data_IF_977622713722
#
_entry.id   IF_977622713722
#
_cell.length_a   1.000
_cell.length_b   1.000
_cell.length_c   1.000
_cell.angle_alpha   90.00
_cell.angle_beta   90.00
_cell.angle_gamma   90.00
#
_symmetry.space_group_name_H-M   'P 1'
#
loop_
_entity.id
_entity.type
_entity.pdbx_description
1 polymer ?
#
# COMPACT_ATOMS: atom_id res chain seq x y z
N UNK A 1 14.67 -42.51 16.58
CA UNK A 1 14.46 -42.13 18.14
C UNK A 1 15.08 -41.97 19.38
N UNK A 2 15.65 -40.85 19.43
CA UNK A 2 16.01 -40.43 20.75
C UNK A 2 15.47 -39.37 21.82
N UNK A 3 14.69 -39.98 22.49
CA UNK A 3 13.76 -39.15 23.57
C UNK A 3 14.52 -39.00 24.55
N UNK A 4 14.59 -37.71 24.52
CA UNK A 4 15.28 -36.64 25.77
C UNK A 4 14.36 -36.35 26.79
N UNK A 5 14.91 -36.93 27.70
CA UNK A 5 14.41 -37.54 29.57
C UNK A 5 15.06 -36.20 29.56
N UNK A 6 13.72 -35.58 30.47
CA UNK A 6 13.64 -33.76 30.69
C UNK A 6 13.61 -34.31 32.75
N UNK A 7 14.62 -33.89 33.24
CA UNK A 7 14.98 -33.64 34.81
C UNK A 7 13.99 -33.62 35.89
N UNK A 8 13.66 -33.95 36.71
CA UNK A 8 12.39 -33.90 37.35
C UNK A 8 12.70 -32.28 38.08
N UNK A 9 13.68 -31.85 38.33
CA UNK A 9 13.76 -30.64 38.89
C UNK A 9 13.66 -28.82 38.16
N UNK A 10 13.42 -29.28 36.89
CA UNK A 10 12.66 -28.50 36.44
C UNK A 10 11.22 -27.87 36.55
N UNK A 11 10.73 -28.68 36.87
CA UNK A 11 9.08 -28.72 37.00
C UNK A 11 8.68 -28.10 38.60
N UNK A 12 9.66 -28.10 39.41
CA UNK A 12 9.23 -27.21 40.56
C UNK A 12 9.79 -25.86 40.62
N UNK A 13 10.69 -25.41 39.76
CA UNK A 13 10.62 -23.82 39.62
C UNK A 13 9.74 -22.83 39.01
N UNK A 14 9.33 -23.85 37.76
CA UNK A 14 7.88 -22.78 37.01
C UNK A 14 6.69 -22.91 37.19
N UNK A 15 6.43 -23.98 38.13
CA UNK A 15 5.08 -24.07 39.28
C UNK A 15 5.23 -22.74 39.88
N UNK A 16 6.20 -22.27 40.57
CA UNK A 16 6.23 -20.84 41.39
C UNK A 16 6.25 -19.76 40.76
N UNK A 17 6.55 -19.90 39.51
CA UNK A 17 6.99 -18.66 38.74
C UNK A 17 5.20 -17.97 38.23
N UNK A 18 4.37 -18.78 38.01
CA UNK A 18 2.93 -18.68 37.26
C UNK A 18 2.31 -18.07 38.37
N UNK A 19 2.46 -19.11 39.67
CA UNK A 19 1.38 -18.55 40.59
C UNK A 19 1.70 -16.92 41.05
N UNK A 20 3.01 -16.60 40.93
CA UNK A 20 3.53 -15.06 40.88
C UNK A 20 2.60 -13.90 39.92
N UNK A 21 2.65 -14.41 38.82
CA UNK A 21 2.19 -13.40 37.50
C UNK A 21 0.74 -13.48 37.54
N UNK A 22 -0.77 -14.58 38.07
CA UNK A 22 -1.79 -14.48 38.43
C UNK A 22 -2.38 -13.83 40.24
N UNK A 23 -1.23 -13.11 40.49
CA UNK A 23 -1.60 -12.42 41.77
C UNK A 23 -2.02 -10.74 41.39
N UNK A 24 -1.70 -10.16 40.10
CA UNK A 24 -2.02 -8.76 40.16
C UNK A 24 -3.19 -8.66 39.27
N UNK A 25 -3.90 -9.32 39.05
CA UNK A 25 -4.88 -8.50 38.76
C UNK A 25 -5.58 -7.06 39.64
N UNK A 26 -4.76 -6.08 39.57
CA UNK A 26 -5.60 -5.08 40.33
C UNK A 26 -6.77 -4.87 39.80
N UNK A 27 -7.70 -5.06 40.57
CA UNK A 27 -8.98 -4.38 39.92
C UNK A 27 -9.13 -3.20 39.50
N UNK A 28 -9.64 -2.95 38.57
CA UNK A 28 -9.15 -1.70 37.64
C UNK A 28 -10.38 -1.07 39.08
N UNK A 29 -10.10 0.06 39.91
CA UNK A 29 -10.88 0.76 40.47
C UNK A 29 -11.66 1.92 39.92
N UNK A 30 -12.97 1.08 39.37
CA UNK A 30 -13.65 2.13 38.19
C UNK A 30 -13.81 3.67 39.26
N UNK A 31 -12.75 4.68 39.07
CA UNK A 31 -12.56 5.87 39.96
C UNK A 31 -13.95 6.38 40.32
N UNK A 32 -15.17 6.18 41.09
CA UNK A 32 -16.59 6.16 41.69
C UNK A 32 -17.36 7.73 41.32
N UNK A 33 -16.50 8.75 40.91
CA UNK A 33 -16.99 10.03 40.33
C UNK A 33 -16.99 10.35 39.40
N UNK A 34 -17.63 10.25 38.23
CA UNK A 34 -17.41 11.30 37.07
C UNK A 34 -17.55 12.74 37.39
N UNK A 35 -16.66 13.67 36.82
CA UNK A 35 -16.82 14.56 36.34
C UNK A 35 -17.73 14.80 35.25
N UNK A 36 -18.67 15.11 35.43
CA UNK A 36 -20.10 15.52 34.91
C UNK A 36 -20.17 16.56 34.86
N UNK A 37 -19.79 17.42 33.36
CA UNK A 37 -20.10 18.77 32.92
C UNK A 37 -21.72 18.53 32.36
N UNK A 38 -22.60 19.52 33.14
CA UNK A 38 -23.47 19.92 32.69
C UNK A 38 -23.13 20.90 31.39
N UNK A 39 -23.54 20.66 29.91
CA UNK A 39 -23.25 21.28 28.91
C UNK A 39 -24.91 20.99 27.72
N UNK A 40 -25.94 22.09 27.98
CA UNK A 40 -27.12 22.05 27.16
C UNK A 40 -27.95 20.70 27.40
N UNK A 41 -28.04 19.90 28.96
CA UNK A 41 -28.51 19.60 29.50
C UNK A 41 -28.76 17.80 29.28
N UNK A 42 -27.00 17.67 28.51
CA UNK A 42 -26.95 16.41 28.39
C UNK A 42 -25.43 16.62 29.28
N UNK A 43 -25.62 14.83 29.94
CA UNK A 43 -24.43 14.23 30.40
C UNK A 43 -23.49 14.24 30.27
N UNK A 44 -22.97 14.44 29.58
CA UNK A 44 -21.05 13.83 29.15
C UNK A 44 -19.78 13.54 30.08
N UNK A 45 -18.84 12.21 29.83
CA UNK A 45 -17.96 12.29 30.47
C UNK A 45 -16.93 12.85 30.36
N UNK A 46 -16.70 13.78 31.09
CA UNK A 46 -14.91 14.31 30.53
C UNK A 46 -13.47 13.57 31.65
N UNK A 47 -12.66 12.99 30.51
CA UNK A 47 -11.79 12.58 31.58
C UNK A 47 -10.93 13.26 32.61
N UNK A 48 -10.91 12.91 33.49
CA UNK A 48 -10.26 13.63 34.56
C UNK A 48 -8.57 13.89 34.08
N UNK A 49 -7.90 14.86 34.55
CA UNK A 49 -6.66 15.60 33.87
C UNK A 49 -5.49 14.10 34.88
N UNK A 50 -5.84 13.60 35.70
CA UNK A 50 -5.16 12.32 36.11
C UNK A 50 -4.99 11.08 34.95
N UNK A 51 -6.34 10.96 34.72
CA UNK A 51 -6.58 9.46 33.65
C UNK A 51 -5.40 9.74 32.64
N UNK A 52 -5.81 11.39 31.82
CA UNK A 52 -5.47 11.52 30.65
C UNK A 52 -3.40 11.65 30.81
N UNK A 53 -2.62 11.68 31.75
CA UNK A 53 -2.04 11.55 32.27
C UNK A 53 -1.18 9.95 32.02
N UNK A 54 -1.88 8.95 32.83
CA UNK A 54 -2.12 7.51 32.69
C UNK A 54 -2.39 6.94 31.03
N UNK A 55 -3.32 7.82 30.24
CA UNK A 55 -3.46 7.06 28.91
C UNK A 55 -1.76 7.02 28.06
N UNK A 56 -2.30 5.35 27.57
CA UNK A 56 -0.99 5.14 26.80
C UNK A 56 -0.73 5.70 25.46
N UNK A 57 0.60 6.24 25.29
CA UNK A 57 0.41 7.27 24.40
C UNK A 57 1.22 6.40 23.02
N UNK A 58 1.70 4.54 23.33
CA UNK A 58 2.45 4.34 22.30
C UNK A 58 1.60 2.56 22.05
N UNK A 59 1.97 1.93 21.00
CA UNK A 59 1.32 0.66 21.26
C UNK A 59 1.99 -0.36 22.03
N UNK A 60 3.06 -0.15 21.94
CA UNK A 60 4.16 -0.98 23.18
C UNK A 60 3.29 -0.85 24.48
N UNK A 61 3.16 0.31 24.93
CA UNK A 61 2.48 0.36 26.34
C UNK A 61 0.94 -0.03 26.52
N UNK A 62 0.68 -0.69 25.66
CA UNK A 62 -1.24 -1.14 25.23
C UNK A 62 -0.56 -2.57 26.15
N UNK A 63 -1.70 -3.13 26.53
CA UNK A 63 -2.04 -4.55 26.79
C UNK A 63 -2.49 -5.57 25.78
N UNK A 64 -1.72 -6.91 25.79
CA UNK A 64 -2.63 -7.58 24.76
C UNK A 64 -3.64 -7.78 23.82
N UNK A 65 -4.32 -7.39 24.61
CA UNK A 65 -5.80 -7.50 24.58
C UNK A 65 -6.76 -6.26 23.87
N UNK A 66 -5.91 -5.10 24.20
CA UNK A 66 -6.03 -4.05 23.00
C UNK A 66 -5.68 -3.88 21.82
N UNK A 67 -4.34 -4.73 22.27
CA UNK A 67 -3.68 -4.52 20.68
C UNK A 67 -4.24 -5.62 19.77
N UNK A 68 -4.30 -6.83 20.08
CA UNK A 68 -5.31 -7.57 19.12
C UNK A 68 -6.89 -6.93 18.41
N UNK A 69 -7.33 -6.18 19.63
CA UNK A 69 -8.21 -5.88 18.92
C UNK A 69 -8.22 -4.59 17.66
N UNK A 70 -7.03 -3.67 18.24
CA UNK A 70 -6.98 -2.77 17.12
C UNK A 70 -5.88 -3.82 16.22
N UNK A 71 -5.56 -4.45 16.16
CA UNK A 71 -5.12 -5.01 15.01
C UNK A 71 -5.80 -5.95 14.32
N UNK A 72 -7.37 -6.33 14.78
CA UNK A 72 -8.15 -6.80 14.46
C UNK A 72 -9.04 -5.08 13.19
N UNK A 73 -9.18 -4.26 13.62
CA UNK A 73 -9.48 -2.93 13.28
C UNK A 73 -8.06 -2.33 11.90
N UNK A 74 -7.05 -3.12 11.87
CA UNK A 74 -6.51 -2.97 10.46
C UNK A 74 -5.11 -1.84 11.16
N UNK A 75 -5.01 -1.06 12.37
CA UNK A 75 -4.36 -0.23 12.90
C UNK A 75 -3.13 -1.01 12.52
N UNK A 76 -1.96 -0.44 11.93
CA UNK A 76 -0.93 -0.96 11.37
C UNK A 76 0.43 -0.88 12.72
N UNK A 77 0.17 0.44 13.31
CA UNK A 77 0.55 0.12 14.34
C UNK A 77 0.81 -0.70 15.81
N UNK A 78 -0.65 -0.89 15.80
CA UNK A 78 -0.71 -2.51 16.85
C UNK A 78 -0.37 -4.03 15.84
N UNK A 79 -0.77 -3.80 14.74
CA UNK A 79 -0.70 -5.20 14.08
C UNK A 79 1.28 -4.95 14.20
N UNK A 80 2.30 -4.11 13.87
CA UNK A 80 3.39 -4.40 13.85
C UNK A 80 3.84 -4.45 15.81
N UNK A 81 3.51 -4.18 16.37
CA UNK A 81 3.89 -4.22 18.10
C UNK A 81 3.05 -5.82 18.31
N UNK A 82 2.15 -6.40 17.65
CA UNK A 82 1.28 -7.63 17.50
C UNK A 82 2.77 -8.74 17.39
N UNK A 83 3.10 -8.47 16.07
CA UNK A 83 4.43 -9.16 15.32
C UNK A 83 5.73 -9.05 16.42
N UNK A 84 5.85 -8.13 16.85
CA UNK A 84 7.01 -7.85 18.00
C UNK A 84 6.87 -8.47 18.98
N UNK A 85 5.65 -8.70 19.45
CA UNK A 85 5.83 -9.98 20.87
C UNK A 85 5.70 -11.11 20.10
N UNK A 86 5.37 -12.03 18.80
CA UNK A 86 5.38 -13.03 18.41
C UNK A 86 6.70 -13.31 18.03
N UNK A 87 7.30 -12.53 18.02
CA UNK A 87 9.16 -12.44 17.89
C UNK A 87 9.74 -12.59 18.76
N UNK A 88 8.90 -12.03 20.24
CA UNK A 88 9.73 -11.97 20.99
C UNK A 88 9.67 -13.55 21.91
N UNK A 89 8.39 -14.14 21.89
CA UNK A 89 7.95 -15.06 22.33
C UNK A 89 8.28 -16.42 21.24
N UNK A 90 8.36 -16.51 19.93
CA UNK A 90 8.88 -17.68 19.63
C UNK A 90 10.44 -17.50 19.89
N UNK A 91 11.65 -16.44 19.24
CA UNK A 91 12.65 -16.29 19.34
C UNK A 91 13.43 -15.91 20.72
N UNK A 92 12.44 -15.57 21.84
CA UNK A 92 12.84 -15.75 23.25
C UNK A 92 14.10 -14.41 23.43
N UNK A 93 13.84 -13.58 22.67
CA UNK A 93 14.72 -12.39 22.65
C UNK A 93 13.95 -10.77 22.91
N UNK A 94 15.56 -10.25 23.58
CA UNK A 94 14.58 -8.67 23.84
C UNK A 94 13.62 -7.79 23.08
N UNK A 95 12.86 -7.42 23.43
CA UNK A 95 12.15 -6.18 22.39
C UNK A 95 12.96 -5.41 21.56
N UNK A 96 14.21 -5.09 21.45
CA UNK A 96 14.81 -4.01 21.17
C UNK A 96 15.14 -4.99 19.47
N UNK A 97 15.64 -6.22 19.88
CA UNK A 97 15.89 -7.45 19.14
C UNK A 97 15.02 -7.68 17.65
N UNK A 98 13.61 -7.58 18.74
CA UNK A 98 12.79 -8.17 17.96
C UNK A 98 11.98 -7.22 16.78
N UNK A 99 11.79 -5.94 17.49
CA UNK A 99 12.14 -4.64 16.22
C UNK A 99 12.74 -4.47 15.32
N UNK A 100 13.82 -4.82 15.32
CA UNK A 100 15.32 -4.81 14.30
C UNK A 100 14.60 -5.52 13.36
N UNK A 101 14.15 -6.78 13.61
CA UNK A 101 13.95 -8.11 12.90
C UNK A 101 12.61 -7.77 12.36
N UNK A 102 11.68 -7.16 12.75
CA UNK A 102 10.38 -6.30 12.18
C UNK A 102 10.93 -5.30 11.34
N UNK A 103 12.24 -4.78 11.35
CA UNK A 103 12.13 -3.53 10.62
C UNK A 103 12.96 -4.14 9.03
N UNK A 104 13.65 -4.97 9.57
CA UNK A 104 14.29 -5.78 8.20
C UNK A 104 13.32 -7.06 7.33
N UNK A 105 12.18 -7.38 8.09
CA UNK A 105 11.11 -7.83 7.54
C UNK A 105 10.16 -6.93 6.75
N UNK A 106 9.95 -5.79 7.08
CA UNK A 106 9.71 -4.35 6.35
C UNK A 106 10.43 -3.96 5.07
N UNK A 107 11.88 -3.80 5.19
CA UNK A 107 12.54 -3.96 3.89
C UNK A 107 12.00 -4.36 3.01
N UNK A 108 11.89 -6.36 3.08
CA UNK A 108 11.95 -7.26 2.52
C UNK A 108 10.41 -6.76 1.85
N UNK A 109 9.27 -6.30 2.58
CA UNK A 109 7.82 -5.98 2.32
C UNK A 109 7.92 -5.04 0.95
N UNK A 110 8.71 -3.91 0.86
CA UNK A 110 8.72 -2.50 0.86
C UNK A 110 9.43 -2.60 -0.59
N UNK A 111 10.67 -3.88 -1.12
CA UNK A 111 11.51 -4.01 -2.14
C UNK A 111 10.28 -4.56 -3.19
N UNK A 112 8.88 -4.71 -2.88
CA UNK A 112 7.92 -5.58 -4.15
C UNK A 112 7.24 -4.11 -4.53
N UNK A 113 7.49 -3.33 -3.48
CA UNK A 113 6.29 -2.46 -3.73
C UNK A 113 6.62 -1.37 -5.58
N UNK A 114 7.84 -1.24 -5.62
CA UNK A 114 8.12 -0.22 -6.80
C UNK A 114 7.22 -1.54 -8.29
N UNK A 115 8.00 -2.73 -8.32
CA UNK A 115 7.42 -3.81 -9.14
C UNK A 115 6.00 -3.84 -9.21
N UNK A 116 5.35 -3.75 -8.33
CA UNK A 116 3.67 -3.76 -8.78
C UNK A 116 3.21 -2.38 -8.71
N UNK A 117 4.10 -1.30 -8.62
CA UNK A 117 3.66 -0.13 -9.58
C UNK A 117 3.78 -0.25 -11.00
N UNK A 118 4.75 -1.01 -11.83
CA UNK A 118 5.37 -1.08 -12.60
C UNK A 118 4.08 -0.52 -14.04
N UNK A 119 2.98 -1.69 -13.85
CA UNK A 119 2.24 -1.51 -14.69
C UNK A 119 1.15 -0.24 -15.14
N UNK A 120 0.89 0.64 -13.56
CA UNK A 120 0.11 1.77 -14.01
C UNK A 120 1.14 3.21 -13.97
N UNK A 121 2.41 2.94 -13.86
CA UNK A 121 3.45 3.86 -14.75
C UNK A 121 3.30 3.40 -15.79
N UNK A 122 3.66 2.15 -16.70
CA UNK A 122 3.49 2.01 -18.00
C UNK A 122 2.55 2.38 -18.65
N UNK A 123 0.81 2.57 -17.96
CA UNK A 123 -0.16 3.01 -18.39
C UNK A 123 -0.29 4.32 -18.49
N UNK A 124 -0.01 5.05 -17.60
CA UNK A 124 0.43 6.37 -17.46
C UNK A 124 1.17 6.83 -18.32
N UNK A 125 2.29 6.45 -19.08
CA UNK A 125 3.74 6.92 -19.75
C UNK A 125 2.75 6.35 -20.92
N UNK A 126 2.45 5.28 -21.42
CA UNK A 126 1.69 4.76 -22.54
C UNK A 126 0.94 6.03 -23.02
N UNK A 127 -0.12 6.04 -22.25
CA UNK A 127 -1.44 7.37 -22.47
C UNK A 127 -0.67 8.51 -22.57
N UNK A 128 -0.03 9.34 -21.79
CA UNK A 128 0.90 10.40 -22.23
C UNK A 128 1.31 10.81 -23.10
N UNK A 129 2.74 10.09 -23.77
CA UNK A 129 3.51 9.65 -24.68
C UNK A 129 2.23 9.48 -25.91
N UNK A 130 1.50 8.53 -25.85
CA UNK A 130 0.46 8.18 -26.90
C UNK A 130 -0.29 9.53 -27.52
N UNK A 131 -0.87 10.43 -26.77
CA UNK A 131 -1.52 11.65 -27.15
C UNK A 131 -0.97 12.35 -27.35
N UNK A 132 0.53 12.63 -26.82
CA UNK A 132 1.91 13.73 -27.20
C UNK A 132 2.33 13.60 -28.41
N UNK A 133 2.25 11.82 -28.39
CA UNK A 133 3.54 11.65 -30.02
C UNK A 133 2.11 11.71 -31.37
N UNK A 134 0.80 11.47 -31.12
CA UNK A 134 -0.21 11.59 -32.22
C UNK A 134 -0.35 13.18 -32.73
N UNK A 135 0.21 14.22 -31.87
CA UNK A 135 0.47 15.66 -32.55
C UNK A 135 1.27 15.64 -33.61
N UNK A 136 2.68 15.37 -33.83
CA UNK A 136 3.57 15.48 -34.41
C UNK A 136 3.24 14.54 -35.79
N UNK A 137 2.52 13.44 -35.75
CA UNK A 137 2.02 12.45 -36.56
C UNK A 137 1.04 13.26 -37.71
N UNK A 138 0.35 14.05 -37.19
CA UNK A 138 -0.38 14.86 -37.98
C UNK A 138 -0.11 16.06 -38.67
N UNK A 139 0.97 16.33 -37.37
CA UNK A 139 1.09 18.27 -38.06
C UNK A 139 2.95 18.32 -38.57
N UNK A 140 3.23 17.22 -38.65
CA UNK A 140 4.70 16.97 -38.92
C UNK A 140 5.00 16.56 -40.02
N UNK A 141 5.68 17.32 -41.28
CA UNK A 141 5.33 17.24 -42.75
C UNK A 141 6.27 15.50 -42.98
N UNK A 142 7.63 15.50 -42.32
CA UNK A 142 8.03 14.19 -42.75
C UNK A 142 7.74 12.84 -42.12
N UNK A 143 6.93 13.00 -40.80
CA UNK A 143 5.85 11.63 -40.08
C UNK A 143 4.85 11.22 -40.83
N UNK A 144 4.06 12.30 -41.71
CA UNK A 144 3.07 12.65 -42.26
C UNK A 144 3.31 11.76 -43.36
N UNK A 145 4.74 12.29 -44.56
CA UNK A 145 4.85 11.35 -45.65
C UNK A 145 5.18 9.98 -45.02
N UNK A 146 5.85 9.82 -44.09
CA UNK A 146 6.66 8.31 -43.90
C UNK A 146 5.06 7.61 -43.41
N UNK A 147 4.06 8.14 -43.02
CA UNK A 147 3.25 7.40 -42.39
C UNK A 147 2.13 7.20 -43.92
N UNK A 148 1.66 7.88 -44.31
CA UNK A 148 1.15 7.69 -45.82
C UNK A 148 1.85 6.70 -46.56
N UNK A 149 3.66 6.55 -47.12
CA UNK A 149 4.21 5.60 -47.34
C UNK A 149 4.07 4.29 -46.91
N UNK A 150 4.01 4.11 -45.89
CA UNK A 150 4.37 2.97 -45.10
C UNK A 150 3.27 2.21 -44.36
N UNK A 151 2.10 3.35 -43.77
CA UNK A 151 0.95 2.34 -43.21
C UNK A 151 0.21 2.89 -43.88
N UNK A 152 -0.54 3.38 -45.12
CA UNK A 152 -1.36 3.68 -46.02
C UNK A 152 -1.25 3.42 -47.05
N UNK A 153 0.14 3.35 -47.53
CA UNK A 153 0.82 2.95 -48.50
C UNK A 153 0.17 3.04 -50.00
N UNK A 154 0.28 5.02 -50.15
CA UNK A 154 -0.18 5.70 -51.39
C UNK A 154 0.97 5.92 -52.25
N UNK A 155 0.77 5.95 -53.36
CA UNK A 155 2.07 5.53 -54.16
C UNK A 155 2.69 7.49 -54.10
N UNK A 156 3.62 7.46 -53.84
CA UNK A 156 4.98 8.34 -53.78
C UNK A 156 4.65 9.61 -54.82
N UNK A 157 3.65 9.10 -56.03
CA UNK A 157 3.82 10.19 -57.47
C UNK A 157 2.10 11.25 -56.77
N UNK A 158 1.09 10.62 -55.66
CA UNK A 158 0.24 11.09 -55.60
C UNK A 158 0.30 12.16 -54.03
N UNK A 159 1.50 12.14 -53.66
CA UNK A 159 2.11 12.81 -52.46
C UNK A 159 2.70 14.14 -52.51
N UNK A 160 1.76 15.23 -52.52
CA UNK A 160 2.13 16.51 -53.13
C UNK A 160 3.55 17.19 -52.18
N UNK A 161 4.20 16.74 -51.93
CA UNK A 161 5.64 17.07 -50.83
C UNK A 161 5.97 18.57 -50.66
N UNK A 162 5.66 18.95 -52.31
CA UNK A 162 6.56 20.53 -52.58
C UNK A 162 5.31 21.64 -51.58
N UNK A 163 3.53 21.05 -51.91
CA UNK A 163 2.94 22.26 -51.22
C UNK A 163 2.96 22.24 -50.38
N UNK A 164 3.23 20.96 -49.03
CA UNK A 164 3.54 21.12 -48.18
C UNK A 164 4.57 22.01 -47.03
N UNK A 165 4.24 22.84 -47.35
CA UNK A 165 4.81 24.53 -47.02
C UNK A 165 4.83 24.42 -45.26
N UNK A 166 3.57 24.59 -45.11
CA UNK A 166 2.74 25.05 -43.91
C UNK A 166 2.35 23.66 -42.50
N UNK A 167 2.24 23.82 -41.58
CA UNK A 167 1.43 23.06 -40.48
C UNK A 167 0.07 22.95 -41.08
N UNK A 168 -0.87 23.83 -41.63
CA UNK A 168 -2.04 23.89 -42.25
C UNK A 168 -2.29 22.99 -43.25
N UNK A 169 -0.96 22.84 -44.25
CA UNK A 169 -1.38 22.22 -45.75
C UNK A 169 -0.80 21.12 -45.31
N UNK A 170 0.21 20.77 -44.32
CA UNK A 170 0.41 19.23 -43.75
C UNK A 170 -0.95 18.90 -42.91
N UNK A 171 -1.54 19.15 -42.15
CA UNK A 171 -2.44 18.65 -41.44
C UNK A 171 -3.70 18.64 -42.70
N UNK A 172 -4.42 19.61 -43.37
CA UNK A 172 -5.56 19.49 -44.71
C UNK A 172 -5.10 18.15 -45.47
N UNK A 173 -3.60 17.76 -45.67
CA UNK A 173 -3.70 16.59 -46.29
C UNK A 173 -3.65 15.59 -45.68
N UNK A 174 -3.00 15.30 -44.44
CA UNK A 174 -3.34 14.13 -43.29
C UNK A 174 -4.90 13.79 -43.12
N UNK A 175 -5.42 14.95 -43.01
CA UNK A 175 -6.95 14.76 -42.69
C UNK A 175 -7.79 14.03 -44.00
N UNK A 176 -6.95 13.98 -45.08
CA UNK A 176 -7.99 13.29 -46.41
C UNK A 176 -7.55 11.67 -46.48
N UNK A 177 -6.55 11.23 -45.65
CA UNK A 177 -7.41 9.48 -45.66
C UNK A 177 -6.74 9.58 -43.96
N UNK A 178 -6.81 10.42 -42.88
CA UNK A 178 -6.99 10.13 -41.29
C UNK A 178 -7.99 10.92 -41.15
N UNK A 179 -9.09 10.35 -40.12
CA UNK A 179 -10.28 10.81 -39.78
C UNK A 179 -10.05 12.38 -39.33
N UNK A 180 -10.96 13.42 -39.68
CA UNK A 180 -10.87 14.92 -39.59
C UNK A 180 -10.20 15.19 -37.65
N UNK A 181 -9.96 16.52 -37.86
CA UNK A 181 -9.19 16.85 -36.74
C UNK A 181 -9.92 16.30 -35.17
N UNK A 182 -11.19 16.42 -35.61
CA UNK A 182 -12.21 15.98 -34.48
C UNK A 182 -11.65 14.49 -33.88
N UNK A 183 -11.20 13.61 -34.75
CA UNK A 183 -10.73 12.28 -34.41
C UNK A 183 -8.88 12.67 -33.39
N UNK A 184 -8.32 13.42 -33.95
CA UNK A 184 -6.74 13.41 -33.14
C UNK A 184 -6.98 14.22 -31.99
N UNK A 185 -7.78 15.10 -31.62
CA UNK A 185 -8.47 15.86 -30.66
C UNK A 185 -9.32 14.83 -29.84
N UNK A 186 -10.10 14.04 -30.12
CA UNK A 186 -10.80 13.42 -29.39
C UNK A 186 -10.00 12.21 -28.72
N UNK A 187 -9.01 11.74 -29.50
CA UNK A 187 -7.77 10.74 -29.22
C UNK A 187 -6.71 11.30 -28.15
N UNK A 188 -6.37 12.56 -28.11
CA UNK A 188 -5.96 13.46 -27.07
C UNK A 188 -6.39 13.21 -25.75
N UNK A 189 -7.38 13.83 -26.13
CA UNK A 189 -8.54 13.80 -24.56
C UNK A 189 -8.62 12.78 -24.19
N UNK A 190 -9.13 11.56 -25.29
CA UNK A 190 -9.02 9.86 -24.77
C UNK A 190 -7.76 10.02 -24.07
N UNK A 191 -6.20 9.99 -24.50
CA UNK A 191 -5.43 9.35 -23.92
C UNK A 191 -4.38 10.04 -22.82
N UNK A 192 -5.75 11.38 -22.54
CA UNK A 192 -5.78 12.59 -21.25
C UNK A 192 -6.25 11.30 -20.16
N UNK A 193 -7.15 11.23 -20.52
CA UNK A 193 -8.48 10.80 -19.59
C UNK A 193 -8.35 9.51 -18.94
N UNK A 194 -7.52 8.85 -19.91
CA UNK A 194 -6.57 7.33 -19.45
C UNK A 194 -5.84 7.24 -18.86
N UNK A 195 -4.81 8.71 -18.93
CA UNK A 195 -3.65 8.72 -17.82
C UNK A 195 -3.96 8.89 -16.61
N UNK A 196 -5.21 9.71 -16.36
CA UNK A 196 -6.19 10.05 -15.50
C UNK A 196 -6.90 9.06 -14.58
N UNK A 197 -7.44 8.25 -15.10
CA UNK A 197 -7.97 7.01 -14.84
C UNK A 197 -6.86 6.15 -14.06
N UNK A 198 -5.60 5.82 -14.72
CA UNK A 198 -4.99 5.40 -14.13
C UNK A 198 -3.55 5.91 -13.12
N UNK A 199 -3.62 7.46 -12.49
CA UNK A 199 -3.51 8.06 -11.60
C UNK A 199 -4.51 8.01 -10.58
N UNK A 200 -5.62 8.16 -10.70
CA UNK A 200 -6.66 8.06 -10.05
C UNK A 200 -6.67 6.38 -9.53
N UNK A 201 -6.35 5.22 -10.60
CA UNK A 201 -6.50 4.03 -10.11
C UNK A 201 -4.55 3.71 -8.93
N UNK A 202 -3.82 5.02 -8.82
CA UNK A 202 -2.86 5.05 -8.06
C UNK A 202 -3.27 5.89 -6.71
N UNK A 203 -4.38 6.43 -6.43
CA UNK A 203 -4.68 7.06 -5.58
C UNK A 203 -5.85 5.99 -4.91
N UNK A 204 -6.65 4.99 -5.40
CA UNK A 204 -7.53 4.21 -5.36
C UNK A 204 -6.94 2.71 -5.67
N UNK A 205 -7.91 1.85 -4.85
CA UNK A 205 -6.65 0.35 -4.70
C UNK A 205 -7.92 -0.73 -5.34
N UNK A 206 -8.31 -0.75 -7.09
CA UNK A 206 -8.55 -1.41 -7.40
C UNK A 206 -8.16 -3.20 -7.47
N UNK A 207 -6.77 -3.24 -7.23
CA UNK A 207 -5.86 -4.18 -7.18
C UNK A 207 -5.19 -4.60 -5.50
N UNK A 208 -5.95 -3.98 -4.83
CA UNK A 208 -4.65 -4.23 -3.36
C UNK A 208 -4.95 -5.35 -2.92
N UNK A 209 -6.44 -5.45 -2.50
CA UNK A 209 -6.43 -7.10 -1.72
C UNK A 209 -6.16 -8.34 -2.26
N UNK A 210 -5.72 -8.54 -3.92
CA UNK A 210 -4.95 -9.51 -4.65
C UNK A 210 -3.58 -9.33 -4.41
N UNK A 211 -2.96 -7.53 -4.26
CA UNK A 211 -1.44 -7.69 -4.44
C UNK A 211 -1.24 -8.32 -2.50
N UNK A 212 -1.98 -7.63 -1.84
CA UNK A 212 -1.76 -7.44 -0.44
C UNK A 212 -1.60 -8.50 0.06
N UNK A 213 -2.62 -9.98 -0.41
CA UNK A 213 -2.79 -11.02 -0.27
C UNK A 213 -1.69 -11.57 -0.69
N UNK A 214 -0.82 -11.74 -2.02
CA UNK A 214 0.53 -12.12 -2.54
C UNK A 214 1.38 -11.88 -1.68
N UNK A 215 1.32 -10.54 -1.11
CA UNK A 215 2.51 -9.77 -0.23
C UNK A 215 2.42 -10.48 0.61
N UNK A 216 1.45 -10.61 1.74
CA UNK A 216 1.33 -11.42 2.62
C UNK A 216 1.96 -12.94 2.76
N UNK A 217 1.51 -13.59 1.41
CA UNK A 217 1.24 -15.29 1.26
C UNK A 217 3.19 -14.92 0.60
N UNK A 218 3.72 -14.29 0.45
CA UNK A 218 5.00 -14.07 0.54
C UNK A 218 5.93 -14.32 1.49
N UNK A 219 5.32 -13.46 2.60
CA UNK A 219 6.25 -12.39 3.79
C UNK A 219 6.02 -14.11 4.22
N UNK A 220 5.37 -14.78 4.51
CA UNK A 220 5.12 -16.04 5.19
C UNK A 220 5.92 -16.97 4.74
N UNK A 221 5.98 -17.24 3.47
CA UNK A 221 6.94 -17.89 2.78
C UNK A 221 8.22 -17.68 3.66
N UNK A 222 8.61 -16.85 3.37
CA UNK A 222 10.49 -16.07 3.61
C UNK A 222 10.60 -16.59 5.17
N UNK A 223 9.20 -16.02 6.28
CA UNK A 223 9.48 -16.36 7.68
C UNK A 223 8.93 -17.35 8.29
N UNK A 224 8.55 -18.36 8.24
CA UNK A 224 7.71 -19.55 8.51
C UNK A 224 7.82 -19.97 9.72
N UNK A 225 8.66 -19.14 10.47
CA UNK A 225 8.83 -19.88 11.79
C UNK A 225 7.72 -19.39 12.27
N UNK A 226 7.27 -17.86 12.13
CA UNK A 226 5.98 -16.90 13.17
C UNK A 226 4.66 -17.75 12.21
N UNK A 227 3.74 -17.65 13.20
CA UNK A 227 2.17 -17.34 13.18
C UNK A 227 2.00 -16.50 11.77
N UNK A 228 1.40 -17.49 11.00
CA UNK A 228 1.03 -17.12 9.63
C UNK A 228 -0.05 -15.84 9.14
N UNK A 229 -1.16 -15.95 10.03
CA UNK A 229 -2.03 -14.89 10.45
C UNK A 229 -1.56 -13.23 10.75
N UNK A 230 -0.74 -13.39 11.61
CA UNK A 230 -0.18 -12.35 12.41
C UNK A 230 0.89 -11.85 11.45
N UNK A 231 1.81 -12.16 10.43
CA UNK A 231 2.48 -12.13 9.53
C UNK A 231 2.20 -11.42 8.35
N UNK A 232 0.78 -12.07 7.92
CA UNK A 232 -0.16 -11.77 6.77
C UNK A 232 -0.73 -10.36 7.12
N UNK A 233 -1.47 -10.50 8.10
CA UNK A 233 -1.83 -8.69 8.72
C UNK A 233 -1.06 -7.95 9.06
N UNK A 234 0.12 -8.46 9.15
CA UNK A 234 1.18 -6.92 9.17
C UNK A 234 1.76 -6.81 7.71
N UNK A 235 1.74 -7.88 7.14
CA UNK A 235 1.91 -7.26 5.40
C UNK A 235 0.87 -6.62 4.85
N UNK A 236 0.12 -6.76 5.03
CA UNK A 236 -1.30 -6.38 4.46
C UNK A 236 -2.01 -4.96 4.93
N UNK A 237 -1.61 -4.30 6.46
CA UNK A 237 -1.91 -3.51 6.89
C UNK A 237 -0.67 -2.26 6.58
N UNK A 238 0.10 -2.32 6.27
CA UNK A 238 1.23 -2.12 6.04
C UNK A 238 1.09 -1.28 4.59
N UNK A 239 1.12 0.65 4.99
CA UNK A 239 0.91 1.64 3.75
C UNK A 239 1.80 1.91 3.02
N UNK A 240 1.40 1.92 1.51
CA UNK A 240 2.07 2.13 1.06
C UNK A 240 3.29 3.34 0.43
N UNK A 241 2.76 4.04 0.99
CA UNK A 241 3.35 5.54 1.23
C UNK A 241 4.07 5.97 2.87
N UNK A 242 5.55 5.61 2.50
CA UNK A 242 6.68 5.90 3.50
C UNK A 242 7.12 7.99 3.50
#
# INVERSE_FOLDING_TARGET
>A
MLALSWSPLVRATTARVVRRALATKVPVEIAEKPHVVLQDGAEYRVPAPEEVTEMPRKFRQLGNEAIFELSIHGKHGATRERLVREIMRVDQCDWVVARQKVSEMNDVNDKFIPFAQVPYYVGMTSGFLGGLISLPLVFHKGTVVWFAENVVKMDPSEIPVDEMTTWWTVGSFSWSYMEPLLGTLSFVLLAAQFSRANMQHLEFHPYSSKINAMRGDRLCRLYPNYEKSIVREFAITDSWNR
#
